data_IF_911851967063
#
_entry.id   IF_911851967063
#
_cell.length_a   1.000
_cell.length_b   1.000
_cell.length_c   1.000
_cell.angle_alpha   90.00
_cell.angle_beta   90.00
_cell.angle_gamma   90.00
#
_symmetry.space_group_name_H-M   'P 1'
#
loop_
_entity.id
_entity.type
_entity.pdbx_description
1 polymer ?
#
# COMPACT_ATOMS: atom_id res chain seq x y z
N UNK A 1 -4.17 4.27 -6.14
CA UNK A 1 -4.34 3.96 -7.14
C UNK A 1 -4.45 4.81 -8.20
N UNK A 2 -4.00 5.52 -8.96
CA UNK A 2 -4.51 6.96 -9.85
C UNK A 2 -5.31 6.52 -10.99
N UNK A 3 -6.31 6.51 -10.86
CA UNK A 3 -7.21 5.91 -12.16
C UNK A 3 -7.89 7.43 -12.68
N UNK A 4 -7.53 7.56 -13.72
CA UNK A 4 -8.47 8.26 -15.19
C UNK A 4 -9.95 7.85 -15.47
N UNK A 5 -10.48 6.70 -15.52
CA UNK A 5 -11.89 6.31 -15.66
C UNK A 5 -12.68 6.69 -14.26
N UNK A 6 -12.42 7.36 -13.36
CA UNK A 6 -13.11 7.45 -12.41
C UNK A 6 -13.22 8.91 -12.01
N UNK A 7 -14.46 9.70 -12.15
CA UNK A 7 -14.73 11.01 -12.22
C UNK A 7 -14.05 11.24 -10.31
N UNK A 8 -14.36 10.78 -9.06
CA UNK A 8 -14.14 10.71 -8.00
C UNK A 8 -12.94 10.09 -6.86
N UNK A 9 -12.84 10.53 -5.98
CA UNK A 9 -11.66 9.07 -5.37
C UNK A 9 -12.54 8.79 -4.14
N UNK A 10 -12.13 7.92 -4.15
CA UNK A 10 -12.83 6.95 -3.09
C UNK A 10 -11.44 6.26 -2.40
N UNK A 11 -12.23 5.24 -1.20
CA UNK A 11 -11.32 4.85 -0.08
C UNK A 11 -12.22 3.77 0.98
N UNK A 12 -11.21 2.61 0.54
CA UNK A 12 -11.88 1.73 1.15
C UNK A 12 -11.96 1.70 2.86
N UNK A 13 -13.02 1.40 3.54
CA UNK A 13 -13.48 1.79 4.79
C UNK A 13 -11.99 1.32 5.83
N UNK A 14 -11.73 -0.17 5.37
CA UNK A 14 -10.92 -0.96 6.25
C UNK A 14 -9.59 -0.47 6.20
N UNK A 15 -9.25 0.40 4.90
CA UNK A 15 -7.93 1.20 4.98
C UNK A 15 -8.30 2.49 5.87
N UNK A 16 -9.08 2.87 5.65
CA UNK A 16 -9.26 4.69 6.68
C UNK A 16 -9.45 4.03 7.79
N UNK A 17 -10.05 2.90 8.25
CA UNK A 17 -10.08 2.57 9.81
C UNK A 17 -8.57 2.31 10.42
N UNK A 18 -7.41 2.21 9.65
CA UNK A 18 -6.36 2.40 9.37
C UNK A 18 -5.48 4.08 9.61
N UNK A 19 -6.22 4.70 9.55
CA UNK A 19 -5.74 6.46 9.20
C UNK A 19 -5.94 6.74 10.72
N UNK A 20 -5.59 8.00 10.99
CA UNK A 20 -6.03 9.17 11.79
C UNK A 20 -6.93 10.21 10.63
N UNK A 21 -8.22 9.86 10.84
CA UNK A 21 -8.72 10.98 9.75
C UNK A 21 -10.12 11.63 10.86
N UNK A 22 -10.61 13.20 10.12
CA UNK A 22 -11.90 13.30 10.90
C UNK A 22 -12.63 12.44 10.42
N UNK A 23 -14.12 13.09 11.22
CA UNK A 23 -15.25 12.11 11.27
C UNK A 23 -15.64 12.13 10.29
N UNK A 24 -16.40 10.97 9.85
CA UNK A 24 -17.12 10.53 8.37
C UNK A 24 -18.63 11.28 8.39
N UNK A 25 -18.28 12.08 7.22
CA UNK A 25 -19.92 12.87 7.16
C UNK A 25 -20.27 12.38 6.54
N UNK A 26 -21.84 11.34 7.06
CA UNK A 26 -22.67 10.44 6.79
C UNK A 26 -23.74 10.60 5.56
N UNK A 27 -23.35 10.54 4.25
CA UNK A 27 -24.25 10.73 3.33
C UNK A 27 -24.04 9.59 2.10
N UNK A 28 -25.32 8.83 2.09
CA UNK A 28 -24.99 7.89 1.69
C UNK A 28 -25.93 7.48 0.06
N UNK A 29 -24.98 7.73 -0.78
CA UNK A 29 -24.79 7.36 -2.28
C UNK A 29 -24.21 6.31 -2.85
N UNK A 30 -25.29 6.33 -4.19
CA UNK A 30 -24.75 4.78 -4.93
C UNK A 30 -24.10 5.55 -6.12
N UNK A 31 -23.00 4.55 -6.27
CA UNK A 31 -21.93 4.76 -7.52
C UNK A 31 -22.44 3.88 -8.74
N UNK A 32 -22.20 4.61 -9.58
CA UNK A 32 -21.96 2.94 -10.77
C UNK A 32 -20.23 3.52 -11.24
N UNK A 33 -19.91 1.97 -11.26
CA UNK A 33 -18.80 1.70 -11.97
C UNK A 33 -18.66 1.98 -13.42
N UNK A 34 -17.07 1.76 -14.06
CA UNK A 34 -17.04 2.15 -15.45
C UNK A 34 -17.29 1.37 -16.42
N UNK A 35 -18.07 -0.28 -15.26
CA UNK A 35 -19.14 -1.02 -16.42
C UNK A 35 -20.28 -0.40 -16.92
N UNK A 36 -20.93 0.37 -16.23
CA UNK A 36 -22.26 1.23 -16.01
C UNK A 36 -23.17 0.17 -15.54
N UNK A 37 -23.00 -1.47 -14.72
CA UNK A 37 -24.06 -2.09 -14.50
C UNK A 37 -23.55 -2.21 -13.10
N UNK A 38 -22.07 -2.25 -12.51
CA UNK A 38 -21.82 -2.46 -11.17
C UNK A 38 -22.13 -1.21 -10.33
N UNK A 39 -22.84 -1.79 -9.42
CA UNK A 39 -23.66 -0.07 -8.40
C UNK A 39 -22.58 -0.80 -7.19
N UNK A 40 -22.15 0.48 -6.12
CA UNK A 40 -21.25 0.35 -4.97
C UNK A 40 -21.86 1.75 -4.01
N UNK A 41 -21.96 1.14 -2.60
CA UNK A 41 -22.42 2.49 -1.56
C UNK A 41 -21.02 2.69 -1.43
N UNK A 42 -21.43 4.26 -1.35
CA UNK A 42 -20.59 5.33 -0.41
C UNK A 42 -21.53 5.49 0.60
N UNK A 43 -20.81 5.13 1.72
CA UNK A 43 -21.16 5.43 3.40
C UNK A 43 -20.95 6.83 3.95
N UNK A 44 -20.15 7.69 2.72
CA UNK A 44 -20.20 8.98 3.00
C UNK A 44 -19.06 9.71 2.84
N UNK A 45 -18.44 10.82 3.01
CA UNK A 45 -17.13 11.13 2.86
C UNK A 45 -16.22 11.96 3.96
N UNK A 46 -15.18 11.71 3.60
CA UNK A 46 -14.05 12.28 4.30
C UNK A 46 -13.03 12.65 3.50
N UNK A 47 -12.60 13.80 4.22
CA UNK A 47 -11.40 14.52 3.98
C UNK A 47 -9.86 13.45 4.36
N UNK A 48 -9.33 13.10 3.61
CA UNK A 48 -7.91 12.50 3.89
C UNK A 48 -6.63 13.18 3.40
N UNK A 49 -5.87 13.13 4.13
CA UNK A 49 -4.28 13.83 4.16
C UNK A 49 -3.65 12.63 3.43
N UNK A 50 -3.03 12.57 2.39
CA UNK A 50 -1.90 12.14 1.78
C UNK A 50 -0.53 12.85 1.82
N UNK A 51 0.31 11.78 2.26
CA UNK A 51 1.74 12.17 2.18
C UNK A 51 2.52 11.29 1.02
N UNK A 52 2.95 11.86 0.48
CA UNK A 52 3.83 11.35 -1.13
C UNK A 52 5.18 11.82 -1.19
N UNK A 53 6.32 10.91 -0.69
CA UNK A 53 7.67 11.82 -0.28
C UNK A 53 7.49 12.69 0.46
N UNK A 54 8.08 14.46 0.02
CA UNK A 54 7.65 15.38 1.10
C UNK A 54 6.78 16.41 0.65
N UNK A 55 5.73 16.10 -0.43
CA UNK A 55 4.11 16.07 -0.65
C UNK A 55 3.31 15.78 0.15
N UNK A 56 2.72 16.75 0.75
CA UNK A 56 1.36 16.97 1.74
C UNK A 56 0.00 17.41 0.67
N UNK A 57 -0.70 15.91 0.58
CA UNK A 57 -2.06 16.72 -0.37
C UNK A 57 -3.31 15.94 0.46
N UNK A 58 -4.39 16.47 -0.18
CA UNK A 58 -5.42 16.37 0.46
C UNK A 58 -6.77 16.24 -0.54
N UNK A 59 -7.87 15.60 -0.15
CA UNK A 59 -8.71 15.34 -0.88
C UNK A 59 -9.80 14.66 -0.24
N UNK A 60 -11.39 14.99 -0.76
CA UNK A 60 -12.61 14.35 0.03
C UNK A 60 -12.53 13.35 -0.71
N UNK A 61 -12.55 12.28 -0.20
CA UNK A 61 -13.44 11.18 -0.90
C UNK A 61 -14.24 10.44 -0.30
N UNK A 62 -15.01 9.78 -1.21
CA UNK A 62 -15.94 8.47 -0.56
C UNK A 62 -15.85 7.17 -0.16
N UNK A 63 -16.00 6.50 1.10
CA UNK A 63 -15.60 5.78 1.74
C UNK A 63 -16.96 4.55 1.65
N UNK A 64 -15.97 3.81 0.84
CA UNK A 64 -16.62 2.27 0.72
C UNK A 64 -16.35 1.32 1.52
N UNK A 65 -17.66 -0.14 1.61
CA UNK A 65 -17.58 -1.15 1.83
C UNK A 65 -16.04 -2.07 2.14
N UNK A 66 -16.34 -1.96 0.25
CA UNK A 66 -15.02 -2.93 -0.23
C UNK A 66 -14.89 -2.60 -1.78
N UNK A 67 -13.49 -2.37 -1.55
CA UNK A 67 -12.75 -1.82 -3.15
C UNK A 67 -11.80 -2.90 -2.82
N UNK A 68 -10.98 -3.48 -4.78
CA UNK A 68 -10.08 -4.32 -4.28
C UNK A 68 -8.68 -4.00 -4.30
N UNK A 69 -8.95 -2.19 -3.79
CA UNK A 69 -7.36 -1.77 -3.18
C UNK A 69 -8.04 -0.87 -2.68
N UNK A 70 -7.03 -0.34 -1.68
CA UNK A 70 -7.31 0.57 -0.24
C UNK A 70 -7.59 1.91 -0.82
N UNK A 71 -7.10 2.96 -1.44
CA UNK A 71 -7.34 4.04 -2.43
C UNK A 71 -7.71 4.40 -3.66
N UNK A 72 -8.65 4.70 -4.12
CA UNK A 72 -8.49 5.26 -5.40
C UNK A 72 -8.51 6.78 -5.83
N UNK A 73 -7.68 7.09 -6.60
CA UNK A 73 -7.46 8.76 -6.86
C UNK A 73 -8.23 8.73 -8.18
N UNK A 74 -9.00 9.52 -8.01
CA UNK A 74 -9.81 9.75 -9.17
C UNK A 74 -9.25 11.02 -9.96
N UNK A 75 -9.94 11.99 -11.09
CA UNK A 75 -10.24 12.62 -11.79
C UNK A 75 -10.20 13.89 -10.68
N UNK A 76 -10.96 14.44 -9.72
CA UNK A 76 -11.30 15.04 -8.60
C UNK A 76 -9.28 15.36 -8.16
N UNK A 77 -8.96 14.31 -7.84
CA UNK A 77 -7.47 14.64 -7.02
C UNK A 77 -6.54 14.72 -8.58
N UNK A 78 -6.48 14.17 -9.57
CA UNK A 78 -5.87 14.38 -10.52
C UNK A 78 -5.52 15.63 -11.20
N UNK A 79 -7.05 16.37 -11.42
CA UNK A 79 -7.15 17.47 -11.61
C UNK A 79 -6.82 18.58 -10.58
N UNK A 80 -7.12 18.34 -9.36
CA UNK A 80 -6.57 18.73 -8.32
C UNK A 80 -5.01 19.43 -8.36
N UNK A 81 -4.51 18.58 -8.79
CA UNK A 81 -3.20 18.26 -8.24
C UNK A 81 -2.22 18.36 -9.73
N UNK A 82 -2.84 18.64 -10.75
CA UNK A 82 -2.40 18.70 -12.32
C UNK A 82 -1.41 17.34 -12.52
N UNK A 83 -1.82 16.74 -11.76
CA UNK A 83 -1.04 15.14 -11.99
C UNK A 83 -0.99 14.59 -13.71
N UNK A 84 0.75 14.15 -13.46
CA UNK A 84 1.13 14.00 -15.01
C UNK A 84 1.63 12.34 -15.31
N UNK A 85 0.65 11.55 -15.69
CA UNK A 85 1.14 10.29 -15.80
C UNK A 85 2.15 9.84 -17.18
N UNK A 86 3.29 9.97 -17.18
CA UNK A 86 3.86 9.47 -17.49
C UNK A 86 4.43 8.28 -17.89
N UNK A 87 3.31 7.30 -18.85
CA UNK A 87 3.44 5.59 -19.26
C UNK A 87 4.87 5.74 -20.17
N UNK A 88 5.37 6.67 -20.52
CA UNK A 88 6.60 6.31 -21.55
C UNK A 88 7.61 6.05 -20.69
N UNK A 89 8.04 6.89 -19.51
CA UNK A 89 8.66 6.99 -18.62
C UNK A 89 8.47 6.25 -17.18
N UNK A 90 7.54 5.74 -17.10
CA UNK A 90 6.71 4.59 -16.08
C UNK A 90 6.72 5.67 -14.73
N UNK A 91 6.60 6.83 -15.00
CA UNK A 91 6.72 7.95 -13.64
C UNK A 91 5.14 8.76 -13.93
N UNK A 92 4.64 8.99 -12.44
CA UNK A 92 3.65 10.13 -11.93
C UNK A 92 4.68 11.13 -11.32
N UNK A 93 4.37 12.59 -12.01
CA UNK A 93 4.49 13.88 -11.31
C UNK A 93 3.35 14.40 -11.32
N UNK A 94 3.52 15.01 -9.91
CA UNK A 94 2.83 15.03 -8.76
C UNK A 94 2.85 16.82 -8.53
N UNK A 95 1.92 17.74 -9.09
CA UNK A 95 2.36 19.43 -8.93
C UNK A 95 1.19 19.78 -7.69
N UNK A 96 2.08 20.60 -6.71
CA UNK A 96 1.45 21.18 -5.71
C UNK A 96 1.73 22.99 -5.77
N UNK A 97 0.53 23.74 -5.27
CA UNK A 97 1.01 25.19 -5.38
C UNK A 97 2.73 25.49 -4.91
N UNK A 98 3.11 24.78 -4.08
CA UNK A 98 4.66 24.84 -3.48
C UNK A 98 6.24 24.29 -3.98
N UNK A 99 5.63 22.80 -4.72
CA UNK A 99 6.08 22.29 -4.84
C UNK A 99 5.64 20.82 -5.95
N UNK A 100 7.08 19.84 -6.60
CA UNK A 100 6.94 18.99 -7.61
C UNK A 100 7.15 18.12 -7.10
N UNK A 101 6.70 16.45 -7.25
CA UNK A 101 7.60 15.38 -6.71
C UNK A 101 7.70 14.54 -7.89
N UNK A 102 8.41 13.39 -8.37
CA UNK A 102 8.11 12.55 -9.25
C UNK A 102 8.42 11.28 -8.38
N UNK A 103 7.28 10.14 -8.29
CA UNK A 103 7.25 9.07 -8.49
C UNK A 103 7.88 7.56 -9.30
N UNK A 104 8.08 6.90 -8.95
CA UNK A 104 8.50 6.16 -10.45
C UNK A 104 7.10 5.26 -10.09
N UNK A 105 6.55 4.82 -11.09
CA UNK A 105 5.18 4.19 -11.45
C UNK A 105 5.95 2.46 -11.21
N UNK A 106 5.77 2.21 -10.23
CA UNK A 106 7.03 0.95 -9.85
C UNK A 106 5.39 -0.13 -10.53
N UNK A 107 6.16 -0.92 -11.05
CA UNK A 107 5.69 -2.31 -11.58
C UNK A 107 5.94 -3.16 -10.30
N UNK A 108 4.63 -3.81 -9.96
CA UNK A 108 4.69 -4.20 -8.82
C UNK A 108 5.52 -6.06 -9.01
N UNK A 109 7.33 -5.44 -8.77
CA UNK A 109 7.94 -6.71 -9.04
C UNK A 109 7.85 -7.32 -7.26
N UNK A 110 7.17 -8.66 -7.77
CA UNK A 110 6.96 -9.37 -6.44
C UNK A 110 7.96 -9.53 -5.65
N UNK A 111 8.06 -8.81 -4.46
CA UNK A 111 8.92 -8.83 -3.90
C UNK A 111 9.81 -10.59 -3.86
N UNK A 112 10.84 -10.65 -4.37
CA UNK A 112 11.08 -12.20 -4.40
C UNK A 112 12.12 -12.80 -3.43
N UNK A 113 11.40 -13.54 -2.79
CA UNK A 113 11.66 -13.63 -1.59
C UNK A 113 12.34 -15.20 -1.63
N UNK A 114 13.99 -15.20 -1.36
CA UNK A 114 14.63 -16.42 -2.13
C UNK A 114 14.64 -17.06 -0.69
N UNK A 115 14.33 -17.81 -0.55
CA UNK A 115 14.56 -18.73 0.98
C UNK A 115 15.87 -19.38 1.08
N UNK A 116 16.92 -18.50 1.81
CA UNK A 116 18.44 -19.32 2.26
C UNK A 116 18.22 -20.07 3.06
N UNK A 117 18.84 -20.82 2.81
CA UNK A 117 19.27 -21.75 3.86
C UNK A 117 20.47 -21.98 4.44
N UNK A 118 20.60 -22.37 5.93
CA UNK A 118 21.66 -22.39 6.38
C UNK A 118 22.64 -23.23 5.73
N UNK A 119 23.88 -23.09 6.01
CA UNK A 119 24.80 -24.31 5.61
C UNK A 119 25.52 -25.36 6.34
N UNK A 120 25.39 -24.88 7.67
CA UNK A 120 25.05 -25.45 8.68
C UNK A 120 24.14 -25.43 9.92
N UNK A 121 23.98 -26.61 10.59
CA UNK A 121 23.43 -26.54 11.78
C UNK A 121 23.80 -26.09 13.13
N UNK A 122 23.39 -24.87 13.41
CA UNK A 122 24.01 -24.35 14.55
C UNK A 122 23.31 -24.30 15.98
N UNK A 123 24.41 -24.55 16.94
CA UNK A 123 23.11 -24.44 18.52
C UNK A 123 23.88 -22.98 19.45
N UNK A 124 22.89 -22.54 19.21
CA UNK A 124 22.69 -21.24 19.91
C UNK A 124 22.17 -21.60 21.62
N UNK A 125 22.91 -21.13 22.80
CA UNK A 125 22.77 -21.32 23.68
C UNK A 125 22.00 -19.70 24.18
N UNK A 126 21.56 -19.62 25.38
CA UNK A 126 20.95 -18.38 25.84
C UNK A 126 21.90 -17.56 25.87
N UNK A 127 21.47 -15.76 25.30
CA UNK A 127 22.46 -14.79 25.43
C UNK A 127 24.09 -14.83 24.45
N UNK A 128 23.95 -15.95 23.95
CA UNK A 128 24.66 -16.08 22.70
C UNK A 128 25.08 -15.47 21.53
N UNK A 129 25.72 -14.53 20.88
CA UNK A 129 26.01 -13.95 19.53
C UNK A 129 26.62 -15.43 18.92
N UNK A 130 26.12 -15.45 17.51
CA UNK A 130 27.08 -16.43 16.88
C UNK A 130 27.17 -15.34 14.95
N UNK A 131 28.03 -15.27 14.35
CA UNK A 131 28.20 -15.35 12.63
C UNK A 131 27.41 -16.49 12.45
N UNK A 132 27.04 -16.56 11.07
CA UNK A 132 26.33 -17.41 10.66
C UNK A 132 26.72 -17.56 9.24
N UNK A 133 27.42 -18.13 8.30
CA UNK A 133 27.21 -17.98 6.73
C UNK A 133 25.98 -18.55 6.30
N UNK A 134 25.54 -17.80 5.41
CA UNK A 134 24.43 -18.02 4.25
C UNK A 134 25.07 -18.59 3.29
N UNK A 135 24.17 -19.52 2.60
CA UNK A 135 24.29 -19.55 0.87
C UNK A 135 23.23 -19.11 0.18
N UNK A 136 23.22 -17.67 -0.59
CA UNK A 136 22.42 -17.28 -1.02
C UNK A 136 22.26 -17.16 -2.86
N UNK A 137 21.77 -17.03 -3.89
CA UNK A 137 21.73 -16.53 -4.63
C UNK A 137 21.77 -14.69 -5.06
N UNK A 138 21.98 -14.09 -3.84
CA UNK A 138 21.24 -12.55 -3.83
C UNK A 138 22.57 -12.28 -3.08
N UNK A 139 23.26 -11.15 -3.82
CA UNK A 139 24.09 -10.91 -3.15
C UNK A 139 24.53 -9.58 -1.51
N UNK A 140 23.02 -9.01 -1.50
CA UNK A 140 22.32 -8.02 -0.68
C UNK A 140 20.71 -8.38 -0.37
N UNK A 141 20.17 -7.71 1.10
CA UNK A 141 19.05 -7.50 1.04
C UNK A 141 18.76 -7.26 2.80
N UNK A 142 16.84 -7.33 3.05
CA UNK A 142 17.11 -7.42 4.21
C UNK A 142 16.58 -9.22 4.79
N UNK A 143 17.44 -9.91 5.51
CA UNK A 143 17.20 -10.97 6.25
C UNK A 143 16.08 -11.06 6.82
N UNK A 144 15.12 -11.88 7.15
CA UNK A 144 14.57 -12.26 8.18
C UNK A 144 14.96 -13.52 9.02
N UNK A 145 15.51 -13.92 9.98
CA UNK A 145 15.76 -14.89 10.57
C UNK A 145 14.56 -15.71 11.31
N UNK A 146 13.81 -16.64 10.52
CA UNK A 146 13.04 -17.50 12.03
C UNK A 146 13.64 -18.73 12.56
N UNK A 147 13.94 -19.07 13.53
CA UNK A 147 14.40 -20.22 14.01
C UNK A 147 13.87 -21.15 13.80
N UNK A 148 14.54 -22.23 12.84
CA UNK A 148 13.49 -23.57 12.09
C UNK A 148 12.34 -23.71 13.04
N UNK A 149 11.49 -24.09 11.89
CA UNK A 149 10.12 -24.41 11.87
C UNK A 149 9.79 -25.77 12.94
N UNK A 150 10.31 -26.51 14.12
CA UNK A 150 10.19 -27.02 15.11
C UNK A 150 9.79 -26.64 16.36
N UNK A 151 10.51 -25.18 16.52
CA UNK A 151 9.65 -24.40 17.24
C UNK A 151 8.00 -24.14 17.18
N UNK A 152 7.33 -24.17 15.98
CA UNK A 152 6.00 -24.06 16.18
C UNK A 152 5.78 -25.42 16.47
N UNK A 153 5.82 -26.29 16.35
CA UNK A 153 5.56 -28.05 16.85
C UNK A 153 5.45 -28.12 18.40
N UNK A 154 6.39 -27.26 19.23
CA UNK A 154 6.52 -27.11 20.48
C UNK A 154 5.95 -26.08 21.44
N UNK A 155 5.04 -25.39 21.11
CA UNK A 155 4.39 -24.08 21.53
C UNK A 155 2.82 -23.46 21.47
N UNK A 156 2.25 -24.69 20.45
CA UNK A 156 1.13 -23.86 20.23
C UNK A 156 0.72 -22.72 19.61
N UNK A 157 1.69 -22.07 18.76
CA UNK A 157 1.81 -20.62 18.69
C UNK A 157 1.18 -20.46 17.16
N UNK A 158 -0.56 -21.26 16.82
CA UNK A 158 -0.63 -21.41 15.61
C UNK A 158 -2.09 -20.92 16.03
N UNK A 159 -2.69 -19.99 15.98
CA UNK A 159 -4.72 -19.48 15.53
C UNK A 159 -4.31 -19.01 14.53
#
# INVERSE_FOLDING_TARGET
MFDTGSTKSFINKTALARTKHLPLDKNKQQYVMADGYTKFEVNGTVKIFIELNHIKTNIIVGVVNSLCMDCILGMDYLNKYKINLNNKHKQVQIYTPTDTTTLPMENHVPKTRTVCRLVQFIYLGPYQERKVKIRSSVFSGQLLFSPAYRLLKIQGLMI
#
